data_IF_694814427833
#
_entry.id   IF_694814427833
#
_cell.length_a   1.000
_cell.length_b   1.000
_cell.length_c   1.000
_cell.angle_alpha   90.00
_cell.angle_beta   90.00
_cell.angle_gamma   90.00
#
_symmetry.space_group_name_H-M   'P 1'
#
loop_
_entity.id
_entity.type
_entity.pdbx_description
1 polymer ?
#
# COMPACT_ATOMS: atom_id res chain seq x y z
N UNK A 1 -6.04 17.80 -2.64
CA UNK A 1 -4.44 17.36 -2.59
C UNK A 1 -4.93 15.96 -2.52
N UNK A 2 -4.07 14.74 -3.25
CA UNK A 2 -3.74 13.63 -3.04
C UNK A 2 -3.09 12.84 -3.46
N UNK A 3 -2.54 11.98 -2.58
CA UNK A 3 -1.45 11.12 -2.85
C UNK A 3 -2.31 9.58 -2.84
N UNK A 4 -1.61 9.42 -4.25
CA UNK A 4 -1.83 7.76 -4.98
C UNK A 4 -0.71 6.76 -4.51
N UNK A 5 -1.25 5.35 -3.86
CA UNK A 5 -0.48 4.94 -3.80
C UNK A 5 -1.35 3.23 -4.30
N UNK A 6 0.11 2.53 -5.11
CA UNK A 6 -0.31 1.80 -5.73
C UNK A 6 0.77 0.38 -4.94
N UNK A 7 0.20 -0.55 -5.09
CA UNK A 7 0.44 -1.69 -4.11
C UNK A 7 0.48 -2.93 -4.88
N UNK A 8 1.41 -2.99 -6.07
CA UNK A 8 0.84 -3.62 -6.92
C UNK A 8 2.48 -4.91 -6.95
N UNK A 9 2.88 -5.36 -7.59
CA UNK A 9 4.15 -6.29 -7.91
C UNK A 9 5.28 -5.66 -6.94
N UNK A 10 5.48 -3.94 -7.39
CA UNK A 10 6.33 -3.53 -6.79
C UNK A 10 5.02 -2.15 -6.15
N UNK A 11 5.64 -1.14 -5.20
CA UNK A 11 5.16 0.13 -4.63
C UNK A 11 5.20 1.06 -5.62
N UNK A 12 4.03 2.31 -6.25
CA UNK A 12 4.35 3.05 -6.81
C UNK A 12 3.68 4.95 -5.89
N UNK A 13 3.99 5.75 -6.31
CA UNK A 13 2.77 6.68 -5.59
C UNK A 13 3.15 8.19 -6.75
N UNK A 14 1.97 8.57 -6.32
CA UNK A 14 1.76 9.77 -7.19
C UNK A 14 0.71 11.37 -6.39
N UNK A 15 1.14 12.35 -6.85
CA UNK A 15 0.57 13.09 -5.88
C UNK A 15 0.21 14.32 -6.90
N UNK A 16 -1.10 15.08 -6.33
CA UNK A 16 -1.90 15.97 -7.21
C UNK A 16 -2.00 16.73 -5.86
N UNK A 17 -1.71 18.26 -6.32
CA UNK A 17 -2.07 19.01 -5.76
C UNK A 17 -3.29 19.73 -5.22
N UNK A 18 -3.83 20.80 -4.79
CA UNK A 18 -5.00 21.01 -4.36
C UNK A 18 -5.87 21.70 -5.90
N UNK A 19 -4.94 22.21 -6.91
CA UNK A 19 -5.38 22.88 -8.48
C UNK A 19 -5.57 21.52 -9.20
N UNK A 20 -5.79 19.80 -8.66
CA UNK A 20 -5.72 18.75 -9.14
C UNK A 20 -4.49 18.72 -10.39
N UNK A 21 -4.05 19.25 -10.09
CA UNK A 21 -2.37 19.25 -10.95
C UNK A 21 -1.55 17.83 -10.33
N UNK A 22 -0.83 17.19 -11.20
CA UNK A 22 -0.21 16.29 -10.89
C UNK A 22 1.48 17.41 -10.86
N UNK A 23 2.11 16.70 -9.66
CA UNK A 23 3.19 18.09 -9.41
C UNK A 23 4.55 17.03 -10.37
N UNK A 24 5.29 17.08 -10.70
CA UNK A 24 6.82 17.09 -11.65
C UNK A 24 7.63 16.76 -10.92
N UNK A 25 7.58 16.55 -9.00
CA UNK A 25 8.24 15.75 -7.98
C UNK A 25 8.47 14.04 -8.40
N UNK A 26 9.33 13.49 -8.17
CA UNK A 26 9.90 12.38 -8.62
C UNK A 26 9.16 11.62 -6.72
N UNK A 27 8.02 11.21 -6.94
CA UNK A 27 7.44 10.47 -5.84
C UNK A 27 7.91 8.58 -5.92
N UNK A 28 8.99 8.75 -5.95
CA UNK A 28 9.68 7.29 -5.27
C UNK A 28 9.50 6.99 -3.67
N UNK A 29 8.28 6.92 -3.38
CA UNK A 29 7.72 6.66 -2.25
C UNK A 29 8.19 4.78 -1.90
N UNK A 30 8.20 3.94 -3.09
CA UNK A 30 9.11 2.75 -2.87
C UNK A 30 10.38 2.64 -1.81
N UNK A 31 11.23 3.77 -2.17
CA UNK A 31 12.60 3.47 -1.50
C UNK A 31 12.35 4.80 -0.24
N UNK A 32 11.48 5.09 0.56
CA UNK A 32 11.10 5.75 1.54
C UNK A 32 11.71 4.67 2.56
N UNK A 33 12.53 5.07 3.76
CA UNK A 33 12.14 4.11 4.86
C UNK A 33 11.10 4.11 5.82
N UNK A 34 10.54 2.83 6.19
CA UNK A 34 9.75 2.38 6.35
C UNK A 34 9.63 1.60 7.77
N UNK A 35 10.98 0.93 8.03
CA UNK A 35 11.40 -0.30 9.15
C UNK A 35 12.85 0.09 8.99
N UNK A 36 13.36 1.06 10.49
CA UNK A 36 14.52 1.10 11.05
C UNK A 36 15.40 0.06 11.69
N UNK A 37 14.41 -1.18 11.83
CA UNK A 37 15.26 -2.31 13.16
C UNK A 37 16.80 -3.14 12.41
N UNK A 38 16.61 -4.12 12.97
CA UNK A 38 17.86 -4.18 12.85
C UNK A 38 17.80 -5.56 11.61
N UNK A 39 16.78 -6.24 11.85
CA UNK A 39 16.49 -7.13 11.07
C UNK A 39 14.79 -6.49 9.71
N UNK A 40 15.11 -5.36 9.81
CA UNK A 40 14.28 -4.93 8.77
C UNK A 40 14.86 -6.05 6.94
N UNK A 41 13.74 -5.76 6.46
CA UNK A 41 13.62 -6.25 5.09
C UNK A 41 14.49 -5.51 4.20
N UNK A 42 15.58 -6.46 3.31
CA UNK A 42 16.53 -6.34 1.93
C UNK A 42 15.41 -6.08 0.87
N UNK A 43 15.33 -4.85 0.40
CA UNK A 43 15.05 -5.05 -1.53
C UNK A 43 16.16 -5.48 -2.02
N UNK A 44 15.54 -6.64 -2.70
CA UNK A 44 16.30 -7.56 -3.70
C UNK A 44 16.59 -7.29 -4.97
N UNK A 45 16.02 -6.01 -5.59
CA UNK A 45 16.55 -5.20 -6.70
C UNK A 45 17.74 -3.80 -5.97
N UNK A 46 17.06 -2.82 -5.04
CA UNK A 46 18.42 -1.87 -4.84
C UNK A 46 19.57 -2.33 -3.64
N UNK A 47 18.92 -3.26 -2.67
CA UNK A 47 19.94 -3.36 -1.44
C UNK A 47 19.31 -3.12 -0.60
N UNK A 48 18.45 -1.94 -0.82
CA UNK A 48 18.06 -0.96 1.00
C UNK A 48 17.40 -1.94 1.74
N UNK A 49 17.55 -1.03 2.98
CA UNK A 49 17.11 -1.82 3.80
C UNK A 49 15.81 -1.66 4.63
N UNK A 50 14.89 -1.92 4.58
CA UNK A 50 13.85 -1.38 5.14
C UNK A 50 12.68 -0.78 4.23
N UNK A 51 13.23 -0.18 3.05
CA UNK A 51 12.40 0.17 2.28
C UNK A 51 10.85 -0.21 1.94
N UNK A 52 9.97 0.99 1.71
CA UNK A 52 8.44 0.93 1.34
C UNK A 52 8.06 -0.21 0.78
N UNK A 53 8.81 -0.65 -0.34
CA UNK A 53 8.40 -1.36 -0.98
C UNK A 53 8.27 -3.15 -0.55
N UNK A 54 9.22 -3.20 0.23
CA UNK A 54 9.18 -4.41 1.25
C UNK A 54 8.07 -4.95 1.93
N UNK A 55 7.37 -3.44 1.74
CA UNK A 55 5.89 -3.01 2.90
C UNK A 55 4.82 -3.40 2.89
N UNK A 56 4.73 -2.48 1.33
CA UNK A 56 3.07 -2.18 0.70
C UNK A 56 3.41 -2.11 -0.83
N UNK A 57 3.75 -4.00 -0.75
CA UNK A 57 3.91 -4.54 -2.30
C UNK A 57 3.45 -6.13 -2.13
N UNK A 58 3.36 -6.63 -3.43
CA UNK A 58 3.62 -8.35 -3.08
C UNK A 58 4.69 -8.94 -2.57
N UNK A 59 6.09 -8.27 -2.18
CA UNK A 59 7.15 -8.78 -1.61
C UNK A 59 5.95 -8.39 -0.12
N UNK A 60 5.60 -7.49 0.56
CA UNK A 60 5.06 -7.94 2.25
C UNK A 60 4.59 -8.70 2.37
N UNK A 61 3.70 -9.27 1.12
CA UNK A 61 2.58 -10.34 1.47
C UNK A 61 3.44 -11.69 1.58
N UNK A 62 4.13 -12.02 0.77
CA UNK A 62 5.23 -13.10 0.38
C UNK A 62 6.04 -13.04 1.62
N UNK A 63 6.53 -12.14 2.04
CA UNK A 63 7.36 -12.10 3.42
C UNK A 63 6.69 -12.66 4.53
N UNK A 64 5.60 -11.96 5.06
CA UNK A 64 5.26 -12.16 5.78
C UNK A 64 4.08 -13.74 6.01
N UNK A 65 4.01 -14.22 4.92
CA UNK A 65 3.48 -15.97 4.93
C UNK A 65 4.19 -16.92 6.26
N UNK A 66 5.39 -16.83 5.87
CA UNK A 66 5.80 -17.52 7.33
C UNK A 66 5.95 -17.45 8.46
N UNK A 67 6.16 -16.15 9.11
CA UNK A 67 5.68 -15.38 10.07
C UNK A 67 4.61 -15.75 10.66
N UNK A 68 3.53 -15.38 9.39
CA UNK A 68 1.98 -15.61 10.01
C UNK A 68 1.87 -17.49 10.11
N UNK A 69 2.70 -17.88 9.71
CA UNK A 69 2.66 -19.85 9.74
C UNK A 69 1.53 -19.65 8.88
N UNK A 70 0.91 -19.50 8.04
CA UNK A 70 0.55 -19.78 6.67
C UNK A 70 1.19 -20.59 5.82
N UNK A 71 0.71 -21.40 5.52
CA UNK A 71 1.42 -22.99 4.77
C UNK A 71 1.30 -22.64 3.02
N UNK A 72 1.89 -21.97 2.38
CA UNK A 72 2.33 -22.00 1.07
C UNK A 72 3.35 -22.00 0.45
N UNK A 73 3.20 -23.23 -0.32
CA UNK A 73 4.56 -23.68 -1.21
C UNK A 73 5.63 -22.62 -1.47
N UNK A 74 6.47 -22.36 -0.91
CA UNK A 74 7.88 -21.05 -0.78
C UNK A 74 8.07 -20.89 -2.37
N UNK A 75 8.04 -21.99 -3.35
CA UNK A 75 9.06 -22.16 -4.48
C UNK A 75 7.94 -21.48 -5.43
N UNK A 76 6.98 -20.82 -5.04
CA UNK A 76 5.82 -20.12 -6.02
C UNK A 76 5.78 -18.77 -5.89
N UNK A 77 5.67 -18.08 -7.18
CA UNK A 77 5.94 -16.36 -7.48
C UNK A 77 5.03 -15.92 -6.60
N UNK A 78 5.67 -14.43 -5.92
CA UNK A 78 4.54 -13.33 -5.85
C UNK A 78 3.36 -13.20 -6.26
N UNK A 79 2.85 -12.81 -7.46
CA UNK A 79 2.02 -13.59 -7.54
C UNK A 79 0.80 -14.30 -7.66
N UNK A 80 1.19 -15.37 -7.55
CA UNK A 80 0.66 -17.20 -7.00
C UNK A 80 0.62 -16.66 -5.77
N UNK A 81 1.56 -16.31 -4.99
CA UNK A 81 1.47 -16.10 -3.39
C UNK A 81 0.40 -15.56 -3.05
N UNK A 82 0.64 -14.24 -3.49
CA UNK A 82 -1.01 -13.02 -3.32
C UNK A 82 -2.23 -13.91 -3.53
N UNK A 83 -2.48 -14.73 -4.75
CA UNK A 83 -3.64 -15.21 -4.91
C UNK A 83 -4.19 -16.26 -4.00
N UNK A 84 -3.26 -17.50 -3.37
CA UNK A 84 -3.73 -18.07 -2.22
C UNK A 84 -3.83 -17.38 -0.99
N UNK A 85 -3.19 -15.93 -0.70
CA UNK A 85 -3.01 -15.45 0.89
C UNK A 85 -4.77 -14.82 0.73
N UNK A 86 -5.32 -14.41 -0.28
CA UNK A 86 -6.71 -13.71 -0.95
C UNK A 86 -7.83 -14.84 -0.51
N UNK A 87 -7.42 -15.91 -1.26
CA UNK A 87 -8.32 -17.10 -0.83
C UNK A 87 -8.56 -17.42 0.39
N UNK A 88 -7.49 -17.60 1.83
CA UNK A 88 -7.32 -17.99 2.27
C UNK A 88 -8.29 -16.43 3.60
N UNK A 89 -7.91 -15.49 3.02
CA UNK A 89 -8.29 -14.65 3.83
C UNK A 89 -10.18 -14.08 3.37
N UNK A 90 -10.37 -14.60 2.22
CA UNK A 90 -11.96 -14.85 1.62
C UNK A 90 -12.82 -15.82 2.76
N UNK A 91 -11.84 -16.80 3.07
CA UNK A 91 -12.50 -17.93 3.74
C UNK A 91 -12.23 -17.98 5.33
N UNK A 92 -11.86 -16.57 5.55
CA UNK A 92 -11.70 -16.24 6.82
C UNK A 92 -10.81 -16.75 7.66
N UNK A 93 -9.64 -17.08 7.22
CA UNK A 93 -8.20 -17.85 7.76
C UNK A 93 -7.36 -16.51 8.61
N UNK A 94 -7.77 -16.54 10.39
CA UNK A 94 -6.69 -16.05 10.52
C UNK A 94 -5.47 -15.25 10.31
N UNK A 95 -4.20 -16.65 10.08
CA UNK A 95 -3.44 -16.40 9.47
C UNK A 95 -3.32 -15.57 7.72
N UNK A 96 -3.89 -15.42 7.52
CA UNK A 96 -3.75 -14.26 6.38
C UNK A 96 -4.41 -12.88 7.04
N UNK A 97 -5.30 -12.90 7.34
CA UNK A 97 -5.84 -11.58 8.77
C UNK A 97 -4.48 -11.49 9.07
N UNK A 98 -3.48 -11.80 9.44
CA UNK A 98 -2.76 -11.39 10.52
C UNK A 98 -1.76 -10.55 9.51
N UNK A 99 -1.27 -11.11 8.36
CA UNK A 99 -0.69 -10.53 7.18
C UNK A 99 -1.39 -9.22 6.62
N UNK A 100 -2.54 -8.83 6.68
CA UNK A 100 -3.00 -7.77 6.09
C UNK A 100 -3.48 -6.92 7.25
N UNK A 101 -3.56 -7.25 8.44
CA UNK A 101 -3.15 -6.57 9.39
C UNK A 101 -1.88 -5.49 9.70
N UNK A 102 -0.82 -6.39 9.21
CA UNK A 102 0.70 -6.01 9.98
C UNK A 102 0.80 -5.32 8.46
N UNK A 103 0.41 -5.46 6.99
CA UNK A 103 0.49 -3.98 6.09
C UNK A 103 -0.13 -2.81 7.07
N UNK A 104 -1.32 -3.02 7.04
CA UNK A 104 -2.29 -2.39 7.19
C UNK A 104 -1.43 -1.30 8.64
N UNK A 105 -1.03 -1.76 9.34
CA UNK A 105 -0.22 -1.17 10.62
C UNK A 105 0.84 -0.68 10.26
N UNK A 106 1.92 -1.16 9.44
CA UNK A 106 2.84 -0.28 8.71
C UNK A 106 2.48 0.91 7.71
N UNK A 107 1.05 0.84 7.12
CA UNK A 107 0.79 1.93 6.22
C UNK A 107 0.36 3.15 7.54
N UNK A 108 -0.42 2.60 8.16
CA UNK A 108 -0.85 3.82 9.53
C UNK A 108 0.54 4.93 9.97
N UNK A 109 1.59 4.20 10.69
CA UNK A 109 2.37 4.62 10.94
C UNK A 109 3.62 5.25 9.57
N UNK A 110 3.55 5.15 8.20
CA UNK A 110 3.81 5.50 7.13
C UNK A 110 3.43 6.53 6.84
N UNK A 111 1.91 7.35 6.51
CA UNK A 111 1.35 7.94 6.29
C UNK A 111 2.00 9.12 7.09
N UNK A 112 2.45 9.63 8.66
CA UNK A 112 2.60 10.50 8.98
C UNK A 112 3.74 11.30 8.27
N UNK A 113 4.71 10.07 8.43
CA UNK A 113 6.06 10.22 7.66
C UNK A 113 5.78 11.21 6.20
N UNK A 114 5.11 10.41 5.06
CA UNK A 114 4.27 10.88 4.11
C UNK A 114 3.75 12.45 4.51
N UNK A 115 3.12 12.82 5.18
CA UNK A 115 2.31 13.76 5.61
C UNK A 115 3.35 15.51 5.66
N UNK A 116 4.59 14.56 5.84
CA UNK A 116 5.86 15.86 6.29
C UNK A 116 5.97 16.32 5.00
N UNK A 117 5.78 16.15 4.10
CA UNK A 117 6.21 16.61 2.92
C UNK A 117 5.57 16.16 1.64
N UNK A 118 3.94 15.71 2.19
CA UNK A 118 2.81 16.07 1.25
C UNK A 118 2.05 16.34 2.16
N UNK A 119 0.90 17.75 1.23
CA UNK A 119 -0.37 18.28 2.33
C UNK A 119 -1.10 17.31 1.36
N UNK A 120 -1.40 16.14 2.30
CA UNK A 120 -2.23 15.09 2.00
C UNK A 120 -3.89 15.19 2.66
N UNK A 121 -4.80 15.20 2.10
CA UNK A 121 -6.60 15.14 2.14
C UNK A 121 -7.04 13.77 2.18
N UNK A 122 -7.04 13.67 1.17
CA UNK A 122 -6.88 11.95 0.29
C UNK A 122 -5.66 11.15 0.04
N UNK A 123 -5.69 9.82 0.67
CA UNK A 123 -4.98 8.76 -0.02
C UNK A 123 -5.69 7.59 -0.31
N UNK A 124 -5.08 7.84 -1.65
CA UNK A 124 -6.08 7.06 -2.97
C UNK A 124 -5.32 5.46 -2.63
N UNK A 125 -5.73 4.81 -2.15
CA UNK A 125 -5.20 3.27 -2.43
C UNK A 125 -5.17 2.10 -3.68
N UNK A 126 -4.64 1.90 -4.12
CA UNK A 126 -4.46 1.37 -5.71
C UNK A 126 -4.09 -0.31 -5.80
N UNK A 127 -3.82 -0.97 -6.27
CA UNK A 127 -3.55 -2.34 -6.32
C UNK A 127 -3.63 -3.77 -5.65
N UNK A 128 -3.10 -4.80 -6.49
CA UNK A 128 -3.92 -6.10 -6.57
C UNK A 128 -3.72 -6.40 -5.27
N UNK A 129 -2.89 -6.02 -3.66
CA UNK A 129 -2.38 -5.89 -2.61
C UNK A 129 -3.73 -5.84 -1.84
N UNK A 130 -4.42 -5.22 -2.45
CA UNK A 130 -5.46 -3.89 -1.69
C UNK A 130 -6.93 -4.82 -2.48
N UNK A 131 -7.32 -5.82 -3.08
CA UNK A 131 -8.41 -6.57 -3.37
C UNK A 131 -9.01 -7.33 -2.85
N UNK A 132 -10.13 -7.23 -2.36
CA UNK A 132 -11.22 -7.90 -1.40
C UNK A 132 -10.84 -7.61 -0.12
N UNK A 133 -11.54 -8.55 0.98
CA UNK A 133 -11.25 -8.57 2.29
C UNK A 133 -9.99 -8.27 2.71
N UNK A 134 -9.33 -8.52 2.23
CA UNK A 134 -7.43 -7.65 2.67
C UNK A 134 -7.51 -6.56 2.75
N UNK A 135 -7.69 -6.40 1.40
CA UNK A 135 -7.89 -4.48 1.14
C UNK A 135 -8.64 -3.38 2.18
N UNK A 136 -9.75 -4.37 2.26
CA UNK A 136 -10.69 -3.63 3.28
C UNK A 136 -9.95 -3.89 4.98
N UNK A 137 -9.30 -5.07 5.10
CA UNK A 137 -8.46 -4.90 6.54
C UNK A 137 -7.43 -4.12 6.70
N UNK A 138 -6.37 -3.87 5.44
CA UNK A 138 -5.37 -3.22 5.23
C UNK A 138 -5.64 -1.27 5.76
N UNK A 139 -7.43 -0.84 4.91
CA UNK A 139 -7.51 0.30 5.62
C UNK A 139 -7.93 0.72 6.49
N UNK A 140 -9.15 -0.51 7.10
CA UNK A 140 -9.70 -0.07 8.66
C UNK A 140 -8.49 -0.45 9.59
N UNK A 141 -7.25 -1.20 9.62
CA UNK A 141 -5.73 -1.17 10.39
C UNK A 141 -5.26 -0.05 10.23
N UNK A 142 -4.69 0.74 9.20
CA UNK A 142 -4.33 2.06 9.09
C UNK A 142 -4.84 3.44 9.64
N UNK A 143 -6.33 3.22 9.47
CA UNK A 143 -7.22 4.12 10.15
C UNK A 143 -7.10 4.35 11.64
N UNK A 144 -7.08 2.83 12.05
CA UNK A 144 -6.97 2.86 13.56
C UNK A 144 -6.41 2.92 14.24
N UNK A 145 -4.69 2.80 13.84
CA UNK A 145 -3.29 3.70 13.63
C UNK A 145 -3.44 5.35 13.56
N UNK A 146 -3.68 5.31 12.95
CA UNK A 146 -4.27 6.92 12.82
C UNK A 146 -4.73 7.74 13.92
N UNK A 147 -6.44 7.35 13.96
CA UNK A 147 -7.37 7.28 14.76
C UNK A 147 -6.16 7.39 16.33
N UNK A 148 -5.73 6.07 16.68
CA UNK A 148 -5.32 6.28 18.51
C UNK A 148 -3.92 6.84 18.57
N UNK A 149 -2.88 6.69 17.18
CA UNK A 149 -1.87 6.99 17.62
C UNK A 149 -1.39 8.53 16.92
N UNK A 150 -2.40 9.13 16.14
CA UNK A 150 -2.09 10.42 14.91
C UNK A 150 -3.29 11.04 15.41
N UNK A 151 -4.21 10.97 15.85
CA UNK A 151 -5.74 12.06 16.04
C UNK A 151 -5.81 12.95 15.00
N UNK A 152 -4.74 14.12 15.31
CA UNK A 152 -4.94 15.39 14.61
C UNK A 152 -5.06 14.93 13.03
N UNK A 153 -4.04 13.92 12.43
CA UNK A 153 -3.72 13.55 10.66
C UNK A 153 -5.13 12.34 10.60
N UNK A 154 -5.73 11.52 11.57
CA UNK A 154 -6.74 10.92 11.66
C UNK A 154 -8.41 11.70 10.97
N UNK A 155 -8.29 12.81 11.47
CA UNK A 155 -9.31 13.99 11.48
C UNK A 155 -9.15 14.30 9.84
N UNK A 156 -7.79 14.65 9.56
CA UNK A 156 -7.57 15.19 7.99
C UNK A 156 -7.39 14.32 6.73
N UNK A 157 -6.84 13.07 6.86
CA UNK A 157 -6.29 12.31 6.23
C UNK A 157 -7.54 11.48 6.16
N UNK A 158 -7.92 11.31 4.79
CA UNK A 158 -8.97 9.88 4.51
C UNK A 158 -8.69 9.28 3.56
N UNK A 159 -9.02 7.78 3.69
CA UNK A 159 -8.30 6.90 3.09
C UNK A 159 -9.26 5.91 2.21
N UNK A 160 -8.43 6.20 1.37
CA UNK A 160 -10.09 4.63 0.01
C UNK A 160 -9.51 4.54 -0.89
N UNK A 161 -9.93 3.45 -1.54
CA UNK A 161 -10.00 2.41 -2.46
C UNK A 161 -10.44 2.79 -3.59
N UNK A 162 -10.26 3.27 -5.06
CA UNK A 162 -11.24 3.38 -6.02
C UNK A 162 -12.15 2.18 -6.05
N UNK A 163 -13.53 2.37 -6.71
CA UNK A 163 -14.73 1.34 -7.19
C UNK A 163 -13.71 0.94 -8.34
N UNK A 164 -14.78 -0.52 -8.76
CA UNK A 164 -14.54 -1.32 -10.02
C UNK A 164 -14.32 -0.58 -11.25
N UNK A 165 -15.01 0.34 -11.18
CA UNK A 165 -15.46 1.66 -12.37
C UNK A 165 -14.26 2.08 -12.70
N UNK A 166 -14.12 2.87 -11.58
CA UNK A 166 -12.82 3.33 -11.34
C UNK A 166 -11.71 3.24 -11.51
N UNK A 167 -11.50 1.84 -11.14
CA UNK A 167 -10.58 1.10 -11.65
C UNK A 167 -10.36 0.64 -12.98
N UNK A 168 -11.01 0.41 -13.76
CA UNK A 168 -11.10 -0.02 -15.15
C UNK A 168 -11.21 1.24 -15.94
N UNK A 169 -11.75 2.17 -15.75
CA UNK A 169 -11.74 3.34 -16.13
C UNK A 169 -10.17 4.41 -16.15
N UNK A 170 -9.83 4.27 -15.28
CA UNK A 170 -8.66 5.24 -14.94
C UNK A 170 -7.38 5.39 -15.87
N UNK A 171 -6.89 4.54 -15.82
CA UNK A 171 -5.69 4.10 -16.76
C UNK A 171 -6.28 5.02 -18.31
N UNK A 172 -7.67 4.71 -18.78
CA UNK A 172 -8.03 4.87 -20.14
C UNK A 172 -8.21 6.97 -19.70
N UNK A 173 -8.80 7.19 -18.40
CA UNK A 173 -9.43 8.86 -18.31
C UNK A 173 -7.87 9.59 -17.80
N UNK A 174 -6.90 8.97 -17.39
CA UNK A 174 -5.65 9.49 -17.54
C UNK A 174 -4.92 9.50 -18.83
N UNK A 175 -5.06 8.70 -19.35
CA UNK A 175 -4.48 8.49 -20.83
C UNK A 175 -5.08 9.72 -21.99
N UNK A 176 -6.42 9.89 -21.76
CA UNK A 176 -7.11 10.85 -22.51
C UNK A 176 -7.00 12.31 -22.09
N UNK A 177 -6.41 12.19 -20.72
CA UNK A 177 -6.00 13.45 -20.33
C UNK A 177 -4.52 14.71 -20.78
N UNK A 178 -3.98 13.18 -21.45
CA UNK A 178 -2.54 13.88 -21.51
C UNK A 178 -2.96 15.08 -22.52
N UNK A 179 -1.83 16.07 -22.19
CA UNK A 179 -1.68 17.09 -23.40
C UNK A 179 -1.26 16.57 -25.04
N UNK A 180 -2.29 17.36 -25.59
CA UNK A 180 -1.58 17.09 -26.92
C UNK A 180 -0.41 17.44 -27.38
N UNK A 181 0.67 16.76 -28.11
CA UNK A 181 1.92 17.30 -28.07
C UNK A 181 1.57 18.28 -29.68
#
# INVERSE_FOLDING_TARGET
CVLGLAMGTSAAAGYADTNSRITPWISELAFVPIDLSENAAQDEWSGDIGCAVNYFSQQAVSRLIEPSGLKIDPALGKPEKLILVQEAMEAGDDKAAAIYRTIGTYLGYAIPQFARFYDIKHMLLLGRVLTGKGGELIISKAEEVLRDEFPELGKKISLSTPDEKMKRHGQAIAAASLPEI
#
